data_IF_620253664185
#
_entry.id   IF_620253664185
#
_cell.length_a   1.000
_cell.length_b   1.000
_cell.length_c   1.000
_cell.angle_alpha   90.00
_cell.angle_beta   90.00
_cell.angle_gamma   90.00
#
_symmetry.space_group_name_H-M   'P 1'
#
loop_
_entity.id
_entity.type
_entity.pdbx_description
1 polymer ?
#
# COMPACT_ATOMS: atom_id res chain seq x y z
N UNK A 1 -26.50 -8.58 4.95
CA UNK A 1 -25.46 -7.95 4.47
C UNK A 1 -24.72 -9.28 3.55
N UNK A 2 -24.82 -9.81 4.25
CA UNK A 2 -23.64 -11.22 4.24
C UNK A 2 -24.24 -11.96 2.79
N UNK A 3 -25.61 -12.19 2.85
CA UNK A 3 -26.38 -12.95 1.84
C UNK A 3 -25.74 -12.11 0.50
N UNK A 4 -26.33 -10.81 0.25
CA UNK A 4 -26.10 -9.68 -0.72
C UNK A 4 -24.53 -9.69 -1.05
N UNK A 5 -23.83 -9.98 -0.39
CA UNK A 5 -21.99 -9.62 -0.68
C UNK A 5 -21.94 -11.54 -0.68
N UNK A 6 -22.73 -12.34 -1.25
CA UNK A 6 -22.24 -14.33 -0.99
C UNK A 6 -21.47 -14.24 -0.57
N UNK A 7 -20.74 -13.60 1.17
CA UNK A 7 -19.93 -14.41 1.93
C UNK A 7 -20.98 -15.08 3.13
N UNK A 8 -19.77 -15.70 3.38
CA UNK A 8 -20.22 -16.71 4.90
C UNK A 8 -20.00 -16.00 5.93
N UNK A 9 -20.22 -16.09 7.31
CA UNK A 9 -20.07 -15.53 8.34
C UNK A 9 -18.08 -16.52 8.99
N UNK A 10 -17.73 -17.65 8.06
CA UNK A 10 -16.86 -17.69 8.68
C UNK A 10 -15.46 -17.46 8.64
N UNK A 11 -14.41 -16.32 8.44
CA UNK A 11 -13.68 -15.20 7.84
C UNK A 11 -12.24 -16.59 7.51
N UNK A 12 -12.14 -17.58 8.15
CA UNK A 12 -11.39 -18.16 7.24
C UNK A 12 -11.83 -18.96 6.32
N UNK A 13 -12.95 -18.91 5.46
CA UNK A 13 -12.89 -18.84 4.42
C UNK A 13 -12.44 -17.82 3.18
N UNK A 14 -11.80 -16.63 3.64
CA UNK A 14 -11.10 -15.63 2.86
C UNK A 14 -10.25 -15.38 3.84
N UNK A 15 -8.77 -15.93 2.51
CA UNK A 15 -7.42 -16.09 2.97
C UNK A 15 -6.98 -14.33 3.01
N UNK A 16 -7.49 -13.56 2.36
CA UNK A 16 -6.70 -12.11 2.29
C UNK A 16 -7.45 -11.48 3.79
N UNK A 17 -7.86 -12.09 4.34
CA UNK A 17 -8.41 -11.35 5.73
C UNK A 17 -7.94 -12.14 6.96
N UNK A 18 -7.73 -13.71 6.73
CA UNK A 18 -7.38 -14.69 8.03
C UNK A 18 -6.17 -15.02 7.97
N UNK A 19 -4.88 -14.67 7.94
CA UNK A 19 -3.47 -14.89 7.65
C UNK A 19 -3.05 -14.62 9.28
N UNK A 20 -3.71 -13.65 10.19
CA UNK A 20 -3.35 -13.33 11.25
C UNK A 20 -4.92 -13.80 12.33
N UNK A 21 -4.84 -12.27 12.81
CA UNK A 21 -5.97 -12.55 14.36
C UNK A 21 -7.01 -11.97 13.99
N UNK A 22 -8.40 -13.03 13.90
CA UNK A 22 -9.50 -12.40 13.45
C UNK A 22 -10.64 -11.46 14.38
N UNK A 23 -10.12 -11.20 15.85
CA UNK A 23 -10.84 -11.25 16.47
C UNK A 23 -10.24 -10.33 17.56
N UNK A 24 -10.50 -8.83 17.68
CA UNK A 24 -9.64 -8.44 18.81
C UNK A 24 -10.76 -8.19 20.10
N UNK A 25 -10.40 -8.48 21.49
CA UNK A 25 -10.93 -8.63 22.45
C UNK A 25 -11.74 -7.41 23.21
N UNK A 26 -10.92 -6.57 22.40
CA UNK A 26 -11.46 -5.05 22.67
C UNK A 26 -12.64 -4.42 21.84
N UNK A 27 -12.87 -5.09 20.78
CA UNK A 27 -13.86 -4.91 19.32
C UNK A 27 -14.77 -5.16 19.54
N UNK A 28 -15.86 -4.70 19.13
CA UNK A 28 -17.09 -5.27 18.75
C UNK A 28 -17.77 -5.10 17.45
N UNK A 29 -17.05 -5.82 16.74
CA UNK A 29 -17.63 -5.84 15.06
C UNK A 29 -19.03 -5.60 14.95
N UNK A 30 -19.86 -6.07 15.29
CA UNK A 30 -21.45 -6.01 15.13
C UNK A 30 -21.79 -4.59 15.56
N UNK A 31 -21.34 -4.14 16.66
CA UNK A 31 -21.56 -2.43 16.77
C UNK A 31 -21.33 -1.46 16.11
N UNK A 32 -19.65 -1.83 16.05
CA UNK A 32 -19.05 -1.25 15.04
C UNK A 32 -19.21 -1.18 13.18
N UNK A 33 -20.28 -2.31 12.75
CA UNK A 33 -21.07 -2.23 11.59
C UNK A 33 -22.21 -1.46 11.33
N UNK A 34 -22.65 -1.64 12.96
CA UNK A 34 -23.90 -0.78 12.73
C UNK A 34 -23.80 1.07 12.93
N UNK A 35 -22.88 1.72 13.74
CA UNK A 35 -22.21 2.59 13.70
C UNK A 35 -21.54 2.88 12.32
N UNK A 36 -20.84 2.29 11.63
CA UNK A 36 -19.92 2.86 10.20
C UNK A 36 -21.37 2.66 9.26
N UNK A 37 -22.22 2.02 9.24
CA UNK A 37 -23.70 1.85 8.39
C UNK A 37 -24.17 3.42 8.37
N UNK A 38 -24.35 3.70 10.19
CA UNK A 38 -25.30 4.79 10.06
C UNK A 38 -24.19 6.66 10.05
N UNK A 39 -23.26 6.24 10.05
CA UNK A 39 -22.11 7.25 9.59
C UNK A 39 -21.75 7.37 8.13
N UNK A 40 -22.07 6.41 7.28
CA UNK A 40 -22.14 6.45 5.70
C UNK A 40 -23.42 6.99 5.42
N UNK A 41 -24.72 6.98 6.10
CA UNK A 41 -25.87 7.65 6.24
C UNK A 41 -25.95 9.03 6.48
N UNK A 42 -25.29 9.11 7.28
CA UNK A 42 -25.02 11.04 8.33
C UNK A 42 -24.03 11.70 7.01
N UNK A 43 -23.28 10.79 6.91
CA UNK A 43 -22.06 11.69 5.53
C UNK A 43 -22.84 11.82 4.47
N UNK A 44 -24.08 11.49 4.30
CA UNK A 44 -24.82 11.89 2.65
C UNK A 44 -24.57 10.86 1.07
N UNK A 45 -23.74 9.76 1.84
CA UNK A 45 -23.82 8.88 0.80
C UNK A 45 -25.16 8.64 -0.32
N UNK A 46 -25.27 8.14 -0.70
CA UNK A 46 -26.77 7.57 -1.68
C UNK A 46 -26.86 6.19 -1.38
N UNK A 47 -27.96 5.22 -1.55
CA UNK A 47 -28.19 3.91 -1.06
C UNK A 47 -27.05 3.21 -2.30
N UNK A 48 -27.38 3.79 -3.24
CA UNK A 48 -26.27 3.00 -4.63
C UNK A 48 -24.60 3.05 -3.90
N UNK A 49 -24.65 4.32 -3.50
CA UNK A 49 -23.03 4.16 -3.04
C UNK A 49 -22.49 3.50 -2.15
N UNK A 50 -23.15 3.40 -1.21
CA UNK A 50 -23.19 2.73 0.00
C UNK A 50 -23.36 1.26 -0.05
N UNK A 51 -24.46 0.72 -1.10
CA UNK A 51 -24.25 -0.23 -1.20
C UNK A 51 -22.86 -1.07 -2.44
N UNK A 52 -22.72 0.24 -3.29
CA UNK A 52 -21.66 0.18 -3.91
C UNK A 52 -20.01 -0.19 -2.97
N UNK A 53 -19.73 0.87 -1.90
CA UNK A 53 -19.21 0.28 -1.02
C UNK A 53 -18.83 -0.87 -0.44
N UNK A 54 -20.06 -1.91 0.24
CA UNK A 54 -19.99 -2.89 0.48
C UNK A 54 -19.61 -4.09 -0.40
N UNK A 55 -20.46 -3.79 -1.98
CA UNK A 55 -20.20 -5.09 -2.68
C UNK A 55 -18.62 -4.84 -3.09
N UNK A 56 -18.14 -3.87 -3.54
CA UNK A 56 -16.32 -4.01 -3.36
C UNK A 56 -15.70 -4.26 -2.97
N UNK A 57 -15.95 -4.16 -1.10
CA UNK A 57 -15.12 -4.99 0.08
C UNK A 57 -15.61 -6.08 -0.54
N UNK A 58 -16.79 -6.41 -0.48
CA UNK A 58 -17.25 -8.55 -0.47
C UNK A 58 -16.59 -8.95 -1.84
N UNK A 59 -16.45 -8.34 -2.70
CA UNK A 59 -15.85 -8.45 -3.71
C UNK A 59 -14.14 -8.35 -3.99
N UNK A 60 -13.30 -8.00 -3.43
CA UNK A 60 -12.18 -8.19 -2.53
C UNK A 60 -11.77 -9.79 -2.48
N UNK A 61 -12.91 -10.13 -1.30
CA UNK A 61 -12.76 -11.18 -0.68
C UNK A 61 -12.68 -12.11 -1.27
N UNK A 62 -13.63 -12.58 -2.75
CA UNK A 62 -13.92 -13.14 -3.21
C UNK A 62 -12.62 -13.47 -4.37
N UNK A 63 -11.88 -12.17 -4.37
CA UNK A 63 -10.98 -12.71 -5.50
C UNK A 63 -9.41 -13.23 -4.60
N UNK A 64 -9.67 -12.63 -3.68
CA UNK A 64 -8.64 -13.96 -2.44
C UNK A 64 -8.30 -15.24 -2.72
N UNK A 65 -10.02 -15.93 -3.13
CA UNK A 65 -10.60 -17.20 -3.27
C UNK A 65 -10.68 -17.56 -4.85
N UNK A 66 -10.18 -16.58 -5.55
CA UNK A 66 -9.96 -17.17 -7.08
C UNK A 66 -8.51 -17.98 -6.74
N UNK A 67 -9.02 -19.43 -7.34
CA UNK A 67 -7.69 -20.38 -7.68
C UNK A 67 -7.64 -20.54 -9.16
N UNK A 68 -5.84 -20.70 -9.45
CA UNK A 68 -5.56 -20.75 -11.03
C UNK A 68 -4.65 -22.13 -10.49
N UNK A 69 -4.53 -22.73 -11.98
CA UNK A 69 -3.67 -23.49 -12.03
C UNK A 69 -2.69 -24.05 -13.28
N UNK A 70 -2.02 -24.04 -13.41
CA UNK A 70 -0.85 -24.33 -14.49
C UNK A 70 -1.27 -25.19 -15.43
N UNK A 71 -1.99 -25.20 -16.40
CA UNK A 71 -1.63 -25.90 -17.71
C UNK A 71 -1.55 -27.15 -18.49
N UNK A 72 -1.84 -28.19 -18.21
CA UNK A 72 -0.97 -29.86 -18.58
C UNK A 72 0.10 -29.32 -19.92
N UNK A 73 1.37 -29.42 -19.40
CA UNK A 73 2.17 -29.10 -20.68
C UNK A 73 2.53 -28.03 -21.04
N UNK A 74 1.88 -26.81 -20.90
CA UNK A 74 2.13 -25.54 -20.91
C UNK A 74 2.61 -24.51 -19.75
N UNK A 75 3.40 -23.55 -19.71
CA UNK A 75 3.54 -23.12 -18.69
C UNK A 75 2.85 -21.64 -18.29
N UNK A 76 1.27 -21.64 -18.84
CA UNK A 76 0.34 -20.78 -18.74
C UNK A 76 -0.61 -21.07 -17.79
N UNK A 77 -1.03 -20.49 -17.04
CA UNK A 77 -2.38 -20.55 -15.85
C UNK A 77 -3.78 -20.71 -16.45
N UNK A 78 -4.51 -21.29 -15.82
CA UNK A 78 -6.04 -21.60 -17.06
C UNK A 78 -6.81 -21.21 -14.72
N UNK A 79 -8.14 -20.87 -15.08
CA UNK A 79 -9.15 -20.71 -14.09
C UNK A 79 -9.32 -22.11 -13.12
N UNK A 80 -9.23 -22.52 -11.71
CA UNK A 80 -9.49 -23.96 -10.89
C UNK A 80 -10.69 -23.56 -10.86
N UNK A 81 -11.91 -23.65 -11.38
CA UNK A 81 -12.98 -23.33 -11.36
C UNK A 81 -13.04 -21.72 -11.05
N UNK A 82 -14.71 -21.40 -11.09
CA UNK A 82 -15.38 -20.33 -11.67
C UNK A 82 -16.07 -19.41 -10.45
N UNK A 83 -16.38 -20.38 -9.60
CA UNK A 83 -17.40 -19.53 -8.50
C UNK A 83 -17.25 -18.46 -7.77
N UNK A 84 -16.06 -18.64 -7.31
CA UNK A 84 -15.35 -17.20 -6.57
C UNK A 84 -15.38 -15.85 -7.53
N UNK A 85 -14.67 -16.15 -9.01
CA UNK A 85 -14.75 -15.47 -9.69
C UNK A 85 -16.70 -15.04 -10.30
N UNK A 86 -17.33 -16.12 -10.59
CA UNK A 86 -18.71 -15.40 -10.86
C UNK A 86 -19.57 -14.86 -9.63
N UNK A 87 -19.09 -15.16 -8.42
CA UNK A 87 -19.12 -14.02 -7.28
C UNK A 87 -18.74 -12.26 -7.59
N UNK A 88 -17.78 -12.84 -7.58
CA UNK A 88 -16.70 -10.80 -7.59
C UNK A 88 -17.19 -10.55 -8.93
N UNK A 89 -17.49 -10.78 -9.81
CA UNK A 89 -17.66 -10.51 -11.16
C UNK A 89 -19.46 -9.88 -10.67
N UNK A 90 -19.95 -10.80 -10.29
CA UNK A 90 -21.60 -10.31 -10.49
C UNK A 90 -21.72 -9.05 -9.00
N UNK A 91 -21.22 -8.92 -8.18
CA UNK A 91 -20.76 -8.14 -7.17
C UNK A 91 -20.49 -6.88 -8.18
N UNK A 92 -19.00 -7.12 -8.78
CA UNK A 92 -18.50 -5.67 -9.57
C UNK A 92 -19.27 -5.32 -10.76
N UNK A 93 -20.69 -6.00 -10.84
CA UNK A 93 -20.86 -5.76 -12.37
C UNK A 93 -20.46 -6.08 -13.97
N UNK A 94 -19.18 -6.80 -13.66
CA UNK A 94 -19.33 -7.07 -14.38
C UNK A 94 -19.34 -8.97 -15.66
N UNK A 95 -18.78 -9.05 -16.12
CA UNK A 95 -18.48 -10.81 -17.06
C UNK A 95 -17.46 -11.75 -16.37
N UNK A 96 -17.98 -12.45 -15.43
CA UNK A 96 -17.08 -13.23 -14.86
C UNK A 96 -15.83 -13.84 -16.06
N UNK A 97 -16.61 -14.26 -17.73
CA UNK A 97 -15.28 -15.13 -18.27
C UNK A 97 -14.28 -14.46 -18.99
N UNK A 98 -14.68 -12.91 -19.13
CA UNK A 98 -14.10 -11.65 -19.31
C UNK A 98 -13.04 -11.39 -18.49
N UNK A 99 -13.70 -11.38 -17.41
CA UNK A 99 -12.61 -11.39 -16.24
C UNK A 99 -11.35 -12.18 -15.74
N UNK A 100 -12.18 -13.34 -15.93
CA UNK A 100 -10.64 -14.57 -15.62
C UNK A 100 -9.89 -14.62 -17.05
N UNK A 101 -10.51 -14.29 -18.28
CA UNK A 101 -9.67 -14.13 -19.60
C UNK A 101 -8.37 -13.00 -19.07
N UNK A 102 -8.90 -12.09 -18.87
CA UNK A 102 -8.19 -10.77 -18.33
C UNK A 102 -6.87 -10.83 -17.45
N UNK A 103 -7.33 -11.95 -16.51
CA UNK A 103 -6.24 -12.23 -15.77
C UNK A 103 -4.82 -13.05 -16.55
N UNK A 104 -5.87 -14.44 -16.82
CA UNK A 104 -4.87 -14.99 -17.58
C UNK A 104 -4.42 -14.81 -18.93
N UNK A 105 -5.13 -14.22 -19.68
CA UNK A 105 -4.40 -13.70 -21.13
C UNK A 105 -4.24 -12.30 -21.18
N UNK A 106 -3.92 -11.33 -20.66
CA UNK A 106 -3.78 -9.63 -20.35
C UNK A 106 -3.47 -9.32 -21.60
N UNK A 107 -4.12 -8.20 -22.46
CA UNK A 107 -3.72 -7.86 -23.88
C UNK A 107 -2.63 -6.95 -22.84
N UNK A 108 -1.24 -6.44 -23.75
CA UNK A 108 -0.40 -6.37 -23.14
C UNK A 108 0.20 -5.14 -24.59
N UNK A 109 0.25 -4.00 -24.68
CA UNK A 109 1.03 -3.27 -25.44
C UNK A 109 2.34 -3.12 -25.45
N UNK A 110 2.50 -3.64 -26.71
CA UNK A 110 4.27 -3.94 -27.30
C UNK A 110 4.98 -2.95 -28.47
N UNK A 111 5.49 -1.98 -28.18
CA UNK A 111 5.70 -0.93 -28.99
C UNK A 111 4.29 -0.21 -29.44
N UNK A 112 3.43 -0.72 -31.00
CA UNK A 112 2.64 0.04 -30.91
C UNK A 112 0.97 -1.27 -31.54
N UNK A 113 1.24 -2.62 -30.81
CA UNK A 113 0.41 -3.08 -31.19
C UNK A 113 -0.08 -3.65 -29.97
N UNK A 114 -1.25 -4.40 -29.64
CA UNK A 114 -1.54 -5.24 -28.65
C UNK A 114 -1.49 -6.54 -29.24
N UNK A 115 -0.76 -7.44 -27.96
CA UNK A 115 -0.67 -8.85 -27.89
C UNK A 115 -1.43 -9.59 -27.16
N UNK A 116 -1.99 -10.77 -27.30
CA UNK A 116 -2.53 -11.49 -25.76
C UNK A 116 -1.05 -12.02 -25.16
N UNK A 117 -1.15 -11.77 -24.09
CA UNK A 117 0.56 -12.60 -23.27
C UNK A 117 -0.34 -13.64 -22.59
N UNK A 118 0.21 -14.66 -22.34
CA UNK A 118 0.19 -15.40 -21.38
C UNK A 118 0.41 -15.33 -19.98
N UNK A 119 0.04 -15.53 -19.03
CA UNK A 119 0.52 -15.91 -17.12
C UNK A 119 0.96 -16.89 -17.00
N UNK A 120 1.80 -16.98 -16.21
CA UNK A 120 1.73 -18.66 -15.50
C UNK A 120 0.93 -18.11 -13.92
N UNK A 121 0.73 -19.00 -13.42
CA UNK A 121 0.07 -19.15 -12.11
C UNK A 121 0.19 -17.68 -11.30
N UNK A 122 1.33 -18.07 -10.55
CA UNK A 122 2.11 -16.69 -10.12
C UNK A 122 1.87 -15.75 -10.34
N UNK A 123 1.96 -15.30 -11.06
CA UNK A 123 1.75 -14.34 -12.34
C UNK A 123 -0.07 -13.84 -12.34
N UNK A 124 -0.56 -14.49 -12.27
CA UNK A 124 -1.97 -14.01 -12.14
C UNK A 124 -2.30 -13.73 -10.79
N UNK A 125 -2.00 -14.88 -9.86
CA UNK A 125 -2.23 -14.75 -8.27
C UNK A 125 -1.74 -13.68 -8.13
N UNK A 126 -0.32 -12.81 -8.40
CA UNK A 126 0.36 -11.40 -8.08
C UNK A 126 -0.69 -10.21 -8.71
N UNK A 127 -1.15 -10.63 -9.90
CA UNK A 127 -1.91 -9.70 -10.55
C UNK A 127 -4.00 -9.38 -9.94
N UNK A 128 -4.23 -10.66 -9.38
CA UNK A 128 -5.49 -10.32 -8.46
C UNK A 128 -5.21 -9.71 -7.11
N UNK A 129 -3.94 -10.36 -6.72
CA UNK A 129 -3.76 -9.14 -5.31
C UNK A 129 -3.61 -7.49 -5.46
N UNK A 130 -2.38 -7.06 -6.62
CA UNK A 130 -2.68 -5.95 -7.55
C UNK A 130 -3.87 -5.48 -7.68
N UNK A 131 -4.50 -5.80 -8.16
CA UNK A 131 -6.14 -5.40 -8.68
C UNK A 131 -7.07 -5.73 -7.32
N UNK A 132 -7.18 -6.23 -6.19
CA UNK A 132 -7.92 -6.31 -5.50
C UNK A 132 -6.93 -4.66 -4.20
N UNK A 133 -5.77 -4.84 -4.13
CA UNK A 133 -4.96 -3.88 -3.33
C UNK A 133 -5.43 -2.01 -4.06
N UNK A 134 -5.48 -2.40 -5.43
CA UNK A 134 -5.81 -1.11 -6.13
C UNK A 134 -7.70 -0.51 -6.02
N UNK A 135 -8.37 -1.66 -5.59
CA UNK A 135 -9.82 -1.80 -5.64
C UNK A 135 -10.00 -0.88 -4.33
N UNK A 136 -9.28 -1.41 -3.24
CA UNK A 136 -9.84 -0.94 -1.65
C UNK A 136 -9.07 0.45 -1.79
N UNK A 137 -7.32 0.79 -2.48
CA UNK A 137 -7.29 2.04 -2.18
C UNK A 137 -8.15 3.05 -2.76
N UNK A 138 -8.91 2.39 -4.20
CA UNK A 138 -9.44 3.64 -4.69
C UNK A 138 -10.53 4.15 -3.99
N UNK A 139 -11.41 2.92 -3.69
CA UNK A 139 -12.54 3.18 -3.04
C UNK A 139 -12.56 3.95 -1.54
N UNK A 140 -11.27 3.84 -0.47
CA UNK A 140 -10.94 4.48 0.43
C UNK A 140 -10.64 6.33 0.10
N UNK A 141 -10.24 6.08 -1.01
CA UNK A 141 -9.54 7.52 -1.41
C UNK A 141 -11.07 8.35 -2.03
N UNK A 142 -11.60 7.33 -2.87
CA UNK A 142 -13.12 8.23 -3.36
C UNK A 142 -13.63 8.70 -1.91
N UNK A 143 -14.01 7.36 -1.05
CA UNK A 143 -15.04 7.98 0.36
C UNK A 143 -14.12 9.10 0.81
N UNK A 144 -12.83 8.89 1.21
CA UNK A 144 -12.61 10.71 1.70
C UNK A 144 -12.66 12.15 0.49
N UNK A 145 -12.88 11.64 -0.89
CA UNK A 145 -13.12 13.09 -1.19
C UNK A 145 -14.84 13.43 -1.13
N UNK A 146 -15.58 12.05 -1.29
CA UNK A 146 -16.79 12.03 -0.28
C UNK A 146 -17.43 12.77 0.39
N UNK A 147 -16.46 11.93 1.50
CA UNK A 147 -16.60 12.90 2.50
C UNK A 147 -16.09 15.21 2.63
N UNK A 148 -15.00 14.61 2.26
CA UNK A 148 -14.58 16.12 2.00
C UNK A 148 -15.49 17.48 0.97
N UNK A 149 -16.22 16.51 0.21
CA UNK A 149 -17.42 17.03 -0.72
C UNK A 149 -18.38 17.66 0.71
N UNK A 150 -18.72 16.81 1.12
CA UNK A 150 -19.79 17.15 1.88
C UNK A 150 -19.60 18.12 3.18
N UNK A 151 -18.23 18.01 3.44
CA UNK A 151 -17.61 19.42 4.67
C UNK A 151 -17.22 20.60 4.21
N UNK A 152 -17.41 20.47 2.52
CA UNK A 152 -17.19 21.78 1.81
C UNK A 152 -18.49 22.79 1.78
N UNK A 153 -17.96 24.15 2.31
CA UNK A 153 -18.65 25.03 2.72
C UNK A 153 -18.01 26.36 1.53
N UNK A 154 -19.40 27.10 1.09
CA UNK A 154 -19.05 28.05 -0.01
C UNK A 154 -18.97 29.49 0.61
N UNK A 155 -18.30 29.21 1.75
CA UNK A 155 -17.76 30.72 2.55
C UNK A 155 -16.07 30.59 2.40
N UNK A 156 -15.65 31.80 2.40
CA UNK A 156 -14.06 32.22 1.72
C UNK A 156 -13.08 31.66 3.06
N UNK A 157 -12.20 31.04 2.50
CA UNK A 157 -11.07 30.47 3.66
C UNK A 157 -9.83 31.04 3.40
N UNK A 158 -9.15 31.62 4.78
CA UNK A 158 -8.19 32.57 4.67
C UNK A 158 -7.14 31.50 5.24
N UNK A 159 -7.04 30.99 6.66
CA UNK A 159 -6.51 30.26 7.41
C UNK A 159 -7.24 29.24 7.80
N UNK A 160 -6.34 27.57 7.76
CA UNK A 160 -6.83 26.67 8.28
C UNK A 160 -5.54 25.89 9.84
N UNK A 161 -6.16 24.83 10.41
CA UNK A 161 -5.29 24.43 11.31
C UNK A 161 -5.35 22.99 11.44
N UNK A 162 -4.30 22.48 10.57
CA UNK A 162 -4.43 20.73 9.83
C UNK A 162 -3.85 20.31 11.08
N UNK A 163 -4.78 19.17 11.77
CA UNK A 163 -4.21 18.23 12.59
C UNK A 163 -3.85 17.11 11.74
N UNK A 164 -2.19 16.58 12.34
CA UNK A 164 -1.66 15.68 11.76
C UNK A 164 -1.95 14.46 12.55
N UNK A 165 -2.57 12.95 12.31
CA UNK A 165 -2.45 11.94 13.16
C UNK A 165 -1.49 10.70 11.74
N UNK A 166 -0.92 9.93 12.33
CA UNK A 166 -0.37 9.00 11.90
C UNK A 166 0.77 7.99 12.93
N UNK A 167 0.82 7.11 12.46
CA UNK A 167 1.62 6.18 13.12
C UNK A 167 2.94 6.38 13.68
N UNK A 168 3.78 6.36 15.00
CA UNK A 168 4.79 6.50 15.59
C UNK A 168 5.78 6.08 14.71
N UNK A 169 7.12 6.13 15.28
CA UNK A 169 8.17 5.24 14.40
C UNK A 169 8.11 3.22 14.98
N UNK A 170 8.28 2.48 14.40
CA UNK A 170 7.89 1.25 14.58
C UNK A 170 9.34 0.38 14.25
N UNK A 171 9.42 -0.46 15.18
CA UNK A 171 10.23 -1.25 15.49
C UNK A 171 9.58 -2.81 15.91
N UNK A 172 9.43 -3.51 14.99
CA UNK A 172 9.13 -5.14 15.10
C UNK A 172 10.60 -5.97 15.19
N UNK A 173 9.98 -7.05 15.39
CA UNK A 173 10.73 -8.64 14.89
C UNK A 173 11.16 -8.39 13.82
N UNK A 174 10.32 -7.76 13.03
CA UNK A 174 10.09 -8.28 11.22
C UNK A 174 9.60 -7.01 10.89
N UNK A 175 10.98 -6.25 10.37
CA UNK A 175 10.69 -5.07 10.00
C UNK A 175 10.88 -4.99 7.79
N UNK A 176 9.48 -4.73 7.21
CA UNK A 176 9.39 -4.73 5.78
C UNK A 176 9.39 -3.11 5.84
N UNK A 177 8.94 -3.24 3.60
CA UNK A 177 8.73 -2.01 3.35
C UNK A 177 8.15 -1.26 3.69
N UNK A 178 7.16 -1.42 4.20
CA UNK A 178 6.01 -0.31 5.12
C UNK A 178 6.71 0.19 6.29
N UNK A 179 7.20 -0.16 7.16
CA UNK A 179 8.10 -0.28 8.26
C UNK A 179 9.38 1.34 7.26
N UNK A 180 9.57 0.42 6.64
CA UNK A 180 10.57 1.80 6.37
C UNK A 180 9.82 3.02 5.52
N UNK A 181 8.97 3.28 5.13
CA UNK A 181 8.15 4.22 5.04
C UNK A 181 7.81 5.10 5.80
N UNK A 182 7.15 3.85 7.25
CA UNK A 182 6.72 4.87 8.33
C UNK A 182 7.86 5.43 8.86
N UNK A 183 9.01 4.93 9.38
CA UNK A 183 10.15 5.15 9.97
C UNK A 183 11.09 6.71 9.08
N UNK A 184 11.07 6.76 8.35
CA UNK A 184 10.84 7.70 6.78
C UNK A 184 10.33 8.53 7.12
N UNK A 185 9.06 8.05 7.61
CA UNK A 185 8.23 9.63 7.57
C UNK A 185 8.22 10.48 8.72
N UNK A 186 8.88 9.47 10.11
CA UNK A 186 8.67 9.82 11.68
C UNK A 186 10.33 10.60 11.57
N UNK A 187 11.53 10.07 10.51
CA UNK A 187 12.39 10.39 10.65
C UNK A 187 12.81 11.95 10.25
N UNK A 188 11.69 12.09 9.18
CA UNK A 188 11.84 13.94 8.63
C UNK A 188 10.48 14.33 9.80
N UNK A 189 9.47 13.98 10.17
CA UNK A 189 8.89 14.70 11.50
C UNK A 189 9.69 15.03 12.25
N UNK A 190 10.58 14.67 13.07
CA UNK A 190 11.55 14.70 14.15
C UNK A 190 12.54 15.88 13.76
N UNK A 191 13.02 15.90 12.42
CA UNK A 191 13.47 16.87 11.40
C UNK A 191 12.98 18.05 11.49
N UNK A 192 11.64 18.09 11.22
CA UNK A 192 10.86 19.06 11.33
C UNK A 192 10.48 19.65 12.88
N UNK A 193 10.44 18.81 13.76
CA UNK A 193 10.12 19.18 15.03
C UNK A 193 11.33 19.85 15.55
N UNK A 194 12.24 19.41 15.71
CA UNK A 194 13.90 19.75 15.45
C UNK A 194 14.02 20.99 14.79
N UNK A 195 13.95 21.54 13.87
CA UNK A 195 14.22 22.73 13.57
C UNK A 195 12.95 23.91 13.67
N UNK A 196 12.11 23.13 14.13
CA UNK A 196 11.10 24.11 14.30
C UNK A 196 11.31 24.76 15.50
N UNK A 197 11.41 23.81 16.88
CA UNK A 197 11.91 24.26 18.20
C UNK A 197 13.11 24.70 17.90
N UNK A 198 13.78 24.39 17.54
CA UNK A 198 15.46 25.06 17.61
C UNK A 198 15.46 26.44 17.38
N UNK A 199 15.45 26.64 16.33
CA UNK A 199 15.32 28.24 15.17
C UNK A 199 14.55 28.86 16.23
N UNK A 200 13.42 29.16 16.39
CA UNK A 200 12.81 29.69 17.75
C UNK A 200 12.79 29.53 18.66
N UNK A 201 13.84 29.25 19.01
CA UNK A 201 14.79 29.66 20.38
C UNK A 201 15.92 30.13 20.43
N UNK A 202 16.69 29.99 18.96
CA UNK A 202 17.92 30.40 19.11
C UNK A 202 17.10 32.48 18.74
N UNK A 203 15.81 32.26 17.39
CA UNK A 203 15.68 33.79 17.54
C UNK A 203 15.41 34.05 19.01
N UNK A 204 14.79 33.37 20.06
CA UNK A 204 14.31 34.34 21.59
C UNK A 204 15.82 34.83 22.02
N UNK A 205 16.86 34.06 21.75
CA UNK A 205 18.10 34.10 22.72
C UNK A 205 18.57 35.29 22.21
N UNK A 206 18.79 35.43 20.76
CA UNK A 206 19.17 36.83 20.08
C UNK A 206 18.67 37.28 20.24
N UNK A 207 17.32 37.46 20.44
CA UNK A 207 16.67 38.96 20.75
C UNK A 207 16.84 39.31 22.61
N UNK A 208 16.97 38.07 23.52
CA UNK A 208 17.23 38.60 24.43
C UNK A 208 19.24 39.33 24.87
N UNK A 209 19.55 39.13 23.44
CA UNK A 209 21.18 39.52 23.44
C UNK A 209 21.95 38.61 24.49
N UNK A 210 21.39 37.13 24.80
CA UNK A 210 21.97 35.67 25.45
C UNK A 210 23.26 35.39 23.97
N UNK A 211 24.63 35.39 24.22
CA UNK A 211 25.22 35.00 23.67
C UNK A 211 24.82 33.18 23.33
N UNK A 212 24.65 32.74 22.22
CA UNK A 212 24.54 31.00 22.12
C UNK A 212 25.36 31.07 20.88
N UNK A 213 25.91 29.62 21.06
CA UNK A 213 26.81 28.82 20.29
C UNK A 213 25.71 28.46 19.00
N UNK A 214 25.22 28.85 18.02
CA UNK A 214 24.61 27.86 16.61
C UNK A 214 25.00 26.92 16.61
N UNK A 215 23.94 25.79 16.89
CA UNK A 215 24.05 24.51 16.61
C UNK A 215 22.75 24.35 15.89
N UNK A 216 23.20 23.45 14.74
CA UNK A 216 22.67 23.05 13.58
C UNK A 216 21.71 21.42 14.02
N UNK A 217 20.69 21.39 14.60
CA UNK A 217 20.05 20.47 15.41
C UNK A 217 19.16 19.64 14.11
N UNK A 218 19.11 20.40 13.20
CA UNK A 218 18.59 19.81 11.75
C UNK A 218 19.61 18.86 11.07
N UNK A 219 21.03 19.10 11.18
CA UNK A 219 21.62 18.31 10.52
C UNK A 219 21.68 16.53 10.84
N UNK A 220 21.25 16.47 12.43
CA UNK A 220 21.88 15.41 12.91
C UNK A 220 20.96 14.32 12.09
N UNK A 221 19.90 14.63 11.62
CA UNK A 221 18.97 13.38 10.57
C UNK A 221 18.88 13.69 9.52
N UNK A 222 19.66 14.84 9.16
CA UNK A 222 19.84 14.44 7.45
C UNK A 222 20.61 13.72 6.68
N UNK A 223 21.74 13.03 7.55
CA UNK A 223 22.44 11.94 6.90
C UNK A 223 21.37 10.61 7.06
N UNK A 224 20.86 10.30 7.91
CA UNK A 224 19.59 9.20 7.44
C UNK A 224 18.66 9.27 6.31
N UNK A 225 17.96 10.50 6.61
CA UNK A 225 17.08 10.95 5.63
C UNK A 225 17.80 10.86 4.05
N UNK A 226 18.64 11.29 3.86
CA UNK A 226 19.76 11.53 2.60
C UNK A 226 19.64 10.46 1.89
N UNK A 227 20.24 9.49 2.85
CA UNK A 227 20.44 8.25 2.94
C UNK A 227 18.88 7.25 1.93
N UNK A 228 18.25 7.69 2.28
CA UNK A 228 16.58 7.17 1.81
C UNK A 228 16.16 7.72 0.68
N UNK A 229 15.86 9.32 0.49
CA UNK A 229 15.25 10.00 -0.27
C UNK A 229 16.27 10.09 -1.72
N UNK A 230 17.47 10.55 -1.49
CA UNK A 230 18.26 11.36 -2.38
C UNK A 230 18.51 9.95 -3.36
N UNK A 231 19.12 11.27 -4.80
CA UNK A 231 19.66 10.25 -5.89
C UNK A 231 20.75 9.30 -5.33
N UNK A 232 20.45 7.75 -6.34
CA UNK A 232 21.53 7.24 -5.42
C UNK A 232 21.25 6.63 -3.73
N UNK A 233 19.98 6.92 -3.07
CA UNK A 233 19.50 6.65 -1.81
C UNK A 233 18.74 5.44 -2.05
N UNK A 234 18.62 5.06 -0.79
CA UNK A 234 17.51 3.24 -0.59
C UNK A 234 16.31 3.43 -2.09
N UNK A 235 15.42 4.45 -2.14
CA UNK A 235 14.15 4.40 -2.71
C UNK A 235 14.70 4.70 -4.31
N UNK A 236 15.70 5.53 -3.93
CA UNK A 236 16.26 5.82 -5.43
C UNK A 236 16.64 4.27 -6.52
N UNK A 237 17.69 3.42 -5.60
CA UNK A 237 18.05 2.12 -6.08
C UNK A 237 16.79 1.09 -6.31
N UNK A 238 16.33 1.44 -5.43
CA UNK A 238 14.64 0.42 -5.69
C UNK A 238 14.18 0.61 -6.60
N UNK A 239 13.62 1.98 -7.40
CA UNK A 239 12.95 2.04 -8.16
C UNK A 239 13.63 1.53 -9.25
N UNK A 240 15.22 2.40 -9.59
CA UNK A 240 15.87 1.26 -10.55
C UNK A 240 16.05 0.07 -10.86
N UNK A 241 16.32 -0.57 -9.88
CA UNK A 241 15.98 -2.61 -9.88
C UNK A 241 14.32 -2.86 -10.26
N UNK A 242 13.71 -2.12 -9.97
CA UNK A 242 12.26 -2.13 -10.72
C UNK A 242 12.34 -2.07 -11.75
N UNK A 243 12.84 -1.09 -12.57
CA UNK A 243 12.23 -1.18 -14.10
C UNK A 243 13.27 -2.46 -14.86
N UNK A 244 14.14 -2.90 -14.00
CA UNK A 244 14.89 -4.33 -14.78
C UNK A 244 14.41 -5.84 -14.57
N UNK A 245 13.73 -6.04 -15.96
CA UNK A 245 12.60 -6.99 -15.46
C UNK A 245 13.70 -8.81 -14.94
N UNK A 246 14.87 -8.83 -14.61
CA UNK A 246 15.73 -9.51 -14.12
C UNK A 246 16.42 -9.40 -12.59
N UNK A 247 16.19 -8.06 -12.28
CA UNK A 247 16.21 -7.62 -11.09
C UNK A 247 15.36 -8.75 -9.95
N UNK A 248 16.89 -9.12 -8.93
CA UNK A 248 15.97 -9.84 -7.86
C UNK A 248 16.37 -9.28 -6.21
N UNK A 249 15.71 -9.34 -5.03
CA UNK A 249 15.82 -8.78 -4.12
C UNK A 249 17.44 -8.88 -3.10
N UNK A 250 17.69 -10.45 -4.19
CA UNK A 250 19.26 -10.18 -3.90
C UNK A 250 20.09 -9.20 -4.64
N UNK A 251 20.00 -9.07 -6.37
CA UNK A 251 20.43 -7.65 -6.49
C UNK A 251 20.24 -6.52 -6.08
N UNK A 252 18.99 -6.25 -5.41
CA UNK A 252 18.68 -5.27 -4.97
C UNK A 252 19.57 -5.13 -4.24
N UNK A 253 19.72 -5.79 -3.07
CA UNK A 253 20.54 -6.22 -1.51
C UNK A 253 21.90 -5.65 -1.89
N UNK A 254 22.64 -5.93 -3.13
CA UNK A 254 24.07 -6.30 -3.52
C UNK A 254 24.36 -4.81 -3.86
N UNK A 255 23.58 -4.21 -4.67
CA UNK A 255 23.77 -2.61 -5.30
C UNK A 255 23.62 -1.86 -3.76
N UNK A 256 22.75 -1.71 -3.14
CA UNK A 256 22.71 -1.23 -1.67
C UNK A 256 23.48 -1.39 -1.01
N UNK A 257 24.33 -2.50 -0.76
CA UNK A 257 25.65 -2.82 -0.35
C UNK A 257 26.75 -2.10 -1.06
N UNK A 258 26.89 -2.26 -2.28
CA UNK A 258 28.21 -1.65 -2.92
C UNK A 258 27.98 0.17 -2.87
N UNK A 259 26.74 0.63 -2.62
CA UNK A 259 26.78 2.28 -3.03
C UNK A 259 27.32 2.42 -1.04
N UNK A 260 26.61 2.40 -0.11
CA UNK A 260 26.54 2.45 1.02
C UNK A 260 27.31 1.84 2.24
N UNK A 261 27.75 0.82 2.09
CA UNK A 261 28.03 -0.44 2.92
C UNK A 261 29.97 0.35 3.11
N UNK A 262 29.76 0.79 4.30
CA UNK A 262 31.56 1.46 4.65
C UNK A 262 31.50 2.81 3.96
N UNK A 263 30.43 3.50 3.73
CA UNK A 263 30.12 4.65 3.11
C UNK A 263 29.52 5.76 3.75
N UNK A 264 28.19 5.47 4.17
CA UNK A 264 27.08 6.02 5.15
C UNK A 264 26.82 5.42 6.25
N UNK A 265 27.56 6.39 7.39
CA UNK A 265 27.55 5.69 8.52
C UNK A 265 26.24 5.42 9.32
N UNK A 266 24.94 5.72 8.73
CA UNK A 266 24.09 5.36 9.04
C UNK A 266 23.47 3.87 8.76
N UNK A 267 24.09 3.50 7.35
CA UNK A 267 23.93 1.65 6.89
C UNK A 267 24.65 0.96 7.80
N UNK A 268 24.00 -0.05 7.75
CA UNK A 268 25.05 -0.97 8.86
C UNK A 268 24.38 -2.43 8.17
N UNK A 269 25.81 -3.57 8.16
CA UNK A 269 25.13 -4.89 8.30
C UNK A 269 24.36 -5.44 9.59
N UNK A 270 23.28 -5.92 9.57
CA UNK A 270 22.62 -6.90 10.46
C UNK A 270 22.99 -7.31 11.49
N UNK A 271 23.20 -7.52 12.77
CA UNK A 271 23.71 -8.15 13.85
C UNK A 271 22.87 -9.50 13.81
N UNK A 272 24.01 -10.62 14.14
CA UNK A 272 22.95 -12.03 13.55
C UNK A 272 22.52 -12.30 14.79
N UNK A 273 21.10 -12.70 15.03
CA UNK A 273 20.60 -12.86 16.63
C UNK A 273 20.19 -14.64 16.12
N UNK A 274 20.40 -15.53 16.92
CA UNK A 274 19.75 -16.71 16.86
C UNK A 274 18.08 -16.86 17.47
N UNK A 275 17.34 -16.99 16.22
CA UNK A 275 15.85 -16.74 16.59
C UNK A 275 15.28 -15.81 16.02
N UNK A 276 16.15 -14.84 15.44
CA UNK A 276 15.31 -13.18 15.03
C UNK A 276 15.15 -13.52 13.44
N UNK A 277 14.16 -13.00 12.51
CA UNK A 277 13.84 -13.30 11.80
C UNK A 277 14.68 -12.57 10.78
N UNK A 278 15.00 -13.46 9.64
CA UNK A 278 16.06 -13.00 8.77
C UNK A 278 15.85 -11.33 8.41
N UNK A 279 17.09 -10.78 8.63
CA UNK A 279 17.17 -9.08 8.06
C UNK A 279 18.71 -8.60 7.14
N UNK A 280 18.49 -7.98 6.05
CA UNK A 280 19.38 -7.83 5.24
C UNK A 280 20.15 -6.84 4.88
N UNK A 281 19.57 -5.21 5.84
CA UNK A 281 20.67 -4.71 6.53
C UNK A 281 20.11 -3.57 7.42
N UNK A 282 20.52 -2.43 8.23
CA UNK A 282 20.13 -1.86 9.36
C UNK A 282 20.41 -0.57 9.08
N UNK A 283 19.24 0.54 9.44
CA UNK A 283 19.54 2.05 9.34
C UNK A 283 19.68 2.48 10.97
N UNK A 284 20.41 3.17 11.06
CA UNK A 284 20.58 3.93 12.35
C UNK A 284 19.63 5.20 12.40
N UNK A 285 18.63 5.37 13.01
CA UNK A 285 17.46 5.72 12.63
C UNK A 285 17.39 6.95 14.11
N UNK A 286 17.20 7.90 14.16
CA UNK A 286 16.52 8.83 15.74
C UNK A 286 16.14 7.85 16.93
N UNK A 287 15.53 7.13 16.69
CA UNK A 287 14.72 6.09 17.68
C UNK A 287 15.65 5.04 17.75
N UNK A 288 16.95 4.60 17.01
CA UNK A 288 17.63 3.27 17.64
C UNK A 288 17.76 3.11 15.99
N UNK A 289 18.98 1.89 16.33
CA UNK A 289 19.11 0.87 15.07
C UNK A 289 17.58 -0.05 14.30
N UNK A 290 17.23 -0.13 13.56
CA UNK A 290 15.98 -0.63 12.77
C UNK A 290 17.24 -2.00 11.62
N UNK A 291 16.55 -3.37 12.16
CA UNK A 291 16.92 -4.65 10.94
C UNK A 291 15.57 -4.43 9.88
N UNK A 292 16.16 -4.38 8.60
CA UNK A 292 15.18 -4.68 7.85
C UNK A 292 15.22 -5.62 6.86
N UNK A 293 14.25 -6.09 6.65
CA UNK A 293 13.81 -7.76 5.42
C UNK A 293 13.79 -6.84 4.09
N UNK A 294 14.33 -6.99 2.96
CA UNK A 294 14.22 -6.77 1.63
C UNK A 294 13.45 -7.74 1.00
N UNK A 295 12.71 -9.04 1.14
CA UNK A 295 12.38 -9.63 0.79
C UNK A 295 10.98 -9.13 0.07
N UNK A 296 10.85 -9.39 -0.76
CA UNK A 296 9.87 -9.29 -2.18
C UNK A 296 9.23 -7.31 -2.05
N UNK A 297 10.64 -6.87 -1.65
CA UNK A 297 10.31 -4.98 -2.48
C UNK A 297 9.82 -4.80 -3.78
N UNK A 298 10.57 -5.47 -4.64
CA UNK A 298 10.47 -5.22 -5.64
C UNK A 298 9.54 -5.17 -6.23
N UNK A 299 8.96 -6.41 -5.68
CA UNK A 299 7.33 -6.90 -6.23
C UNK A 299 6.61 -6.42 -5.77
N UNK A 300 6.07 -5.74 -4.22
CA UNK A 300 6.04 -4.98 -3.22
C UNK A 300 6.15 -3.13 -4.12
N UNK A 301 7.09 -2.82 -4.57
CA UNK A 301 7.07 -1.74 -4.83
C UNK A 301 6.80 -1.39 -6.45
N UNK A 302 6.73 -2.15 -7.49
CA UNK A 302 6.18 -2.53 -9.06
C UNK A 302 4.82 -2.15 -9.20
N UNK A 303 3.98 -2.93 -8.10
CA UNK A 303 2.34 -3.04 -8.11
C UNK A 303 1.79 -3.11 -9.28
N UNK A 304 2.49 -3.53 -10.43
CA UNK A 304 1.83 -3.44 -12.03
C UNK A 304 0.78 -3.79 -11.86
N UNK A 305 -0.59 -2.88 -12.52
CA UNK A 305 -1.81 -3.28 -13.20
C UNK A 305 -2.49 -3.89 -14.10
N UNK A 306 -3.21 -4.90 -13.80
CA UNK A 306 -3.65 -5.64 -15.11
C UNK A 306 -4.58 -4.32 -15.78
N UNK A 307 -4.13 -3.63 -17.04
CA UNK A 307 -4.56 -3.14 -17.59
C UNK A 307 -5.54 -3.48 -18.54
N UNK A 308 -6.11 -4.85 -18.66
CA UNK A 308 -6.98 -5.58 -19.65
C UNK A 308 -8.28 -5.45 -18.28
N UNK A 309 -8.06 -5.58 -17.05
CA UNK A 309 -9.06 -5.98 -16.17
C UNK A 309 -9.31 -4.24 -15.62
N UNK A 310 -8.78 -3.25 -15.98
CA UNK A 310 -9.08 -1.77 -15.62
C UNK A 310 -9.58 -1.82 -16.43
N UNK A 311 -9.72 -1.79 -17.95
CA UNK A 311 -10.60 -2.07 -18.93
C UNK A 311 -11.67 -2.46 -18.74
N UNK A 312 -11.91 -3.60 -18.39
CA UNK A 312 -13.22 -3.98 -17.53
C UNK A 312 -13.88 -2.85 -16.79
N UNK A 313 -13.49 -2.33 -15.84
CA UNK A 313 -13.95 -2.03 -14.53
C UNK A 313 -14.46 -0.30 -15.13
N UNK A 314 -13.60 -0.31 -16.19
CA UNK A 314 -14.06 1.13 -16.92
C UNK A 314 -15.67 0.78 -17.37
N UNK A 315 -16.15 0.01 -17.68
CA UNK A 315 -17.21 -0.50 -18.57
C UNK A 315 -18.17 -1.09 -17.57
N UNK A 316 -17.87 -1.24 -16.28
CA UNK A 316 -18.43 -2.27 -15.51
C UNK A 316 -19.91 -1.49 -15.47
N UNK A 317 -21.35 -2.08 -15.01
CA UNK A 317 -22.44 -1.58 -14.85
C UNK A 317 -22.99 -0.80 -13.64
N UNK A 318 -21.27 -0.85 -12.82
CA UNK A 318 -21.68 -0.93 -11.63
C UNK A 318 -20.94 0.83 -11.54
N UNK A 319 -21.41 1.92 -10.97
CA UNK A 319 -21.27 3.22 -11.51
C UNK A 319 -19.95 3.31 -10.26
N UNK A 320 -20.37 3.50 -9.27
CA UNK A 320 -18.68 3.61 -7.94
C UNK A 320 -17.47 3.10 -8.87
N UNK A 321 -17.89 1.13 -9.67
CA UNK A 321 -16.70 1.14 -9.67
C UNK A 321 -16.11 1.83 -11.17
N UNK A 322 -16.77 1.99 -12.22
CA UNK A 322 -16.04 2.86 -13.35
C UNK A 322 -15.56 4.75 -12.69
N UNK A 323 -16.15 4.99 -12.36
CA UNK A 323 -15.64 6.18 -11.63
C UNK A 323 -14.49 5.63 -10.83
N UNK A 324 -14.03 4.62 -10.27
CA UNK A 324 -12.86 4.45 -9.11
C UNK A 324 -11.60 4.41 -10.41
N UNK A 325 -12.24 4.27 -11.30
CA UNK A 325 -11.55 3.71 -12.48
C UNK A 325 -11.22 4.70 -13.97
N UNK A 326 -12.44 5.91 -13.78
CA UNK A 326 -12.30 7.09 -14.88
C UNK A 326 -11.14 7.47 -14.83
N UNK A 327 -10.01 7.89 -15.65
CA UNK A 327 -9.03 8.05 -15.83
C UNK A 327 -8.38 9.37 -15.33
#
# INVERSE_FOLDING_TARGET
LSEMLLVTANPYDYPFISQGQISVASIDDQEELVATDAAIDTLGFSPDERMGIYKLTGAILHYGNMKFKQKPREEQAEPDGTEEADKAAYLMGLNSADLLKAFCYPRVKVGNEYVMKGQTEDQVHQAVNAIAKSVYEKLFLWMVMRINQQLDTKLPRQHFIGVLDIAGFEIFEFNSFEQLCINFTNEKLQQFFNHHMFVLEQEEYKKEGIEWEFIDFGMDLAACIELIEKPMGIFSILEEECMFPKATDTSFKNKLYDQHLGKSNNFQKPKPAKGKAEAHFSLVHYAGTVDYNISGWLEKNKDPLNETVIGLYQKSSMKILCHLYAG
#
